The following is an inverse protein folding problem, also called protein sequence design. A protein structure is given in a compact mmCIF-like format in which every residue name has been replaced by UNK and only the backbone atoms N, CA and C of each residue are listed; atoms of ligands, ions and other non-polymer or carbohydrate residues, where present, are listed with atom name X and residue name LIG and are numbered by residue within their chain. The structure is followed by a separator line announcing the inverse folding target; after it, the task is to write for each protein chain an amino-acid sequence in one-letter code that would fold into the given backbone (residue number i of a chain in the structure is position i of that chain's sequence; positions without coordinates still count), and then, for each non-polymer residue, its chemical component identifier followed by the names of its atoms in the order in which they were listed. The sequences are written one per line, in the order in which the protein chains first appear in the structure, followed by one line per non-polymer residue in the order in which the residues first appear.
data_IF_628222873704
#
_entry.id   IF_628222873704
#
_cell.length_a   1.000
_cell.length_b   1.000
_cell.length_c   1.000
_cell.angle_alpha   90.00
_cell.angle_beta   90.00
_cell.angle_gamma   90.00
#
_symmetry.space_group_name_H-M   'P 1'
#
loop_
_entity.id
_entity.type
_entity.pdbx_description
1 polymer ?
#
# COMPACT_ATOMS: atom_id res chain seq x y z
N UNK A 1 49.26 -9.15 -4.98
CA UNK A 1 49.25 -10.84 -4.24
C UNK A 1 47.68 -11.22 -4.80
N UNK A 2 47.62 -12.28 -4.93
CA UNK A 2 46.79 -13.16 -5.62
C UNK A 2 46.44 -13.74 -4.10
N UNK A 3 45.58 -13.60 -3.51
CA UNK A 3 45.00 -14.52 -2.34
C UNK A 3 44.24 -15.75 -3.12
N UNK A 4 44.63 -17.21 -2.99
CA UNK A 4 44.19 -18.25 -3.86
C UNK A 4 42.43 -18.16 -3.14
N UNK A 5 41.61 -18.17 -3.99
CA UNK A 5 40.26 -18.36 -3.45
C UNK A 5 39.37 -19.96 -2.90
N UNK A 6 40.30 -20.84 -2.68
CA UNK A 6 40.02 -21.46 -1.74
C UNK A 6 40.53 -21.76 -0.31
N UNK A 7 41.50 -20.73 -0.11
CA UNK A 7 42.05 -20.54 1.39
C UNK A 7 40.41 -19.58 2.18
N UNK A 8 39.90 -18.52 1.19
CA UNK A 8 38.68 -17.93 1.24
C UNK A 8 37.52 -18.58 1.68
N UNK A 9 37.45 -19.56 1.16
CA UNK A 9 36.41 -20.65 1.13
C UNK A 9 36.75 -21.37 2.41
N UNK A 10 37.72 -21.79 3.01
CA UNK A 10 38.23 -22.55 4.14
C UNK A 10 37.89 -21.79 5.77
N UNK A 11 38.44 -20.51 5.28
CA UNK A 11 37.83 -19.63 6.33
C UNK A 11 36.60 -19.45 6.69
N UNK A 12 35.47 -19.35 5.59
CA UNK A 12 33.99 -18.96 5.62
C UNK A 12 33.39 -20.84 6.10
N UNK A 13 34.11 -21.90 5.71
CA UNK A 13 33.23 -22.93 6.21
C UNK A 13 33.51 -23.17 7.81
N UNK A 14 35.00 -23.03 8.24
CA UNK A 14 35.47 -22.68 9.29
C UNK A 14 34.52 -21.62 10.51
N UNK A 15 34.17 -21.01 9.79
CA UNK A 15 33.28 -19.73 10.47
C UNK A 15 31.92 -20.46 10.89
N UNK A 16 31.30 -21.06 9.67
CA UNK A 16 30.22 -21.22 9.91
C UNK A 16 30.06 -22.79 10.78
N UNK A 17 31.27 -23.75 11.27
CA UNK A 17 31.48 -24.48 11.63
C UNK A 17 31.27 -24.52 13.55
N UNK A 18 32.19 -22.82 13.49
CA UNK A 18 32.08 -22.48 14.68
C UNK A 18 31.43 -21.73 15.50
N UNK A 19 30.17 -20.92 14.39
CA UNK A 19 28.79 -20.46 14.82
C UNK A 19 27.75 -21.60 15.02
N UNK A 20 28.20 -22.48 14.43
CA UNK A 20 27.00 -23.40 14.98
C UNK A 20 27.54 -24.39 15.61
N UNK A 21 28.27 -24.61 16.17
CA UNK A 21 28.72 -25.38 17.66
C UNK A 21 28.57 -24.18 18.72
N UNK A 22 28.80 -23.09 18.22
CA UNK A 22 28.73 -22.07 19.79
C UNK A 22 27.08 -21.96 19.95
N UNK A 23 25.97 -22.06 19.05
CA UNK A 23 24.73 -22.26 19.50
C UNK A 23 24.06 -23.65 20.47
N UNK A 24 25.08 -24.37 20.71
CA UNK A 24 24.54 -25.49 21.87
C UNK A 24 24.79 -25.40 22.87
N UNK A 25 25.29 -24.21 23.59
CA UNK A 25 25.32 -24.73 25.44
C UNK A 25 24.50 -23.08 25.67
N UNK A 26 22.97 -23.14 25.93
CA UNK A 26 22.09 -22.61 27.12
C UNK A 26 20.98 -23.50 27.09
N UNK A 27 20.53 -24.79 27.92
CA UNK A 27 19.78 -25.34 28.17
C UNK A 27 18.26 -24.64 29.03
N UNK A 28 17.91 -23.02 29.00
CA UNK A 28 17.37 -22.57 30.02
C UNK A 28 16.67 -21.31 29.53
N UNK A 29 16.13 -21.15 27.94
CA UNK A 29 15.01 -20.44 27.62
C UNK A 29 13.71 -21.25 27.40
N UNK A 30 12.58 -21.09 27.84
CA UNK A 30 11.52 -21.18 27.84
C UNK A 30 11.62 -20.93 26.53
N UNK A 31 11.06 -22.63 25.85
CA UNK A 31 10.66 -23.07 24.19
C UNK A 31 9.56 -22.22 23.89
N UNK A 32 9.02 -21.22 23.41
CA UNK A 32 8.59 -20.94 22.51
C UNK A 32 8.80 -21.83 21.23
N UNK A 33 8.07 -22.24 20.56
CA UNK A 33 8.09 -23.03 19.35
C UNK A 33 8.67 -21.91 18.33
N UNK A 34 9.94 -22.25 17.47
CA UNK A 34 10.44 -21.32 16.60
C UNK A 34 9.26 -20.96 16.00
N UNK A 35 8.51 -19.72 15.76
CA UNK A 35 7.36 -19.59 15.08
C UNK A 35 7.63 -19.24 13.65
N UNK A 36 9.11 -18.86 13.26
CA UNK A 36 9.57 -18.58 11.66
C UNK A 36 9.92 -19.99 11.08
N UNK A 37 8.89 -20.92 11.35
CA UNK A 37 8.98 -22.47 10.77
C UNK A 37 7.61 -22.86 10.02
N UNK A 38 6.88 -22.04 10.55
CA UNK A 38 5.28 -22.52 9.98
C UNK A 38 5.23 -22.18 9.31
N UNK A 39 4.23 -22.99 7.88
CA UNK A 39 3.96 -22.22 6.63
C UNK A 39 2.89 -21.15 7.06
N UNK A 40 2.43 -20.34 6.45
CA UNK A 40 1.89 -19.44 6.86
C UNK A 40 1.28 -18.88 5.05
N UNK A 41 0.02 -18.72 5.07
CA UNK A 41 -0.78 -18.08 4.17
C UNK A 41 -0.95 -16.50 4.10
N UNK A 42 -1.40 -15.40 3.18
CA UNK A 42 -1.60 -14.44 3.77
C UNK A 42 -2.66 -13.48 2.87
N UNK A 43 -3.28 -12.84 3.49
CA UNK A 43 -4.16 -11.48 2.63
C UNK A 43 -3.61 -10.50 2.88
N UNK A 44 -3.48 -9.53 2.12
CA UNK A 44 -3.12 -7.95 1.69
C UNK A 44 -4.19 -7.24 1.16
N UNK A 45 -4.85 -5.87 1.76
CA UNK A 45 -5.74 -5.63 1.35
C UNK A 45 -5.32 -4.37 1.60
N UNK A 46 -5.53 -3.58 0.01
CA UNK A 46 -5.25 -1.90 -0.34
C UNK A 46 -6.03 -1.30 -0.40
N UNK A 47 -6.53 0.15 0.10
CA UNK A 47 -7.54 0.50 -0.49
C UNK A 47 -7.42 2.14 -0.76
N UNK A 48 -7.69 2.70 -2.09
CA UNK A 48 -7.11 4.12 -2.80
C UNK A 48 -8.28 4.34 -3.35
N UNK A 49 -8.39 5.53 -2.13
CA UNK A 49 -9.79 6.88 -2.67
C UNK A 49 -9.10 8.02 -2.85
N UNK A 50 -8.92 8.35 -4.28
CA UNK A 50 -8.09 9.67 -4.80
C UNK A 50 -9.13 11.03 -4.24
N UNK A 51 -8.75 11.86 -3.73
CA UNK A 51 -9.05 13.24 -3.80
C UNK A 51 -9.31 14.37 -5.25
N UNK A 52 -10.39 13.52 -6.43
CA UNK A 52 -9.87 13.66 -7.35
C UNK A 52 -10.81 14.93 -7.53
N UNK A 53 -10.82 16.00 -6.58
CA UNK A 53 -10.93 17.59 -6.82
C UNK A 53 -9.75 17.86 -6.93
N UNK A 54 -8.76 17.68 -6.11
CA UNK A 54 -7.63 18.14 -6.02
C UNK A 54 -6.56 17.81 -6.61
N UNK A 55 -6.72 16.37 -6.94
CA UNK A 55 -5.82 15.86 -7.86
C UNK A 55 -6.12 16.41 -9.65
N UNK A 56 -7.49 16.68 -9.96
CA UNK A 56 -7.68 17.53 -11.30
C UNK A 56 -7.32 18.79 -11.23
N UNK A 57 -7.26 19.47 -10.29
CA UNK A 57 -6.26 20.67 -10.12
C UNK A 57 -5.31 20.82 -10.34
N UNK A 58 -4.41 19.82 -9.34
CA UNK A 58 -2.82 20.14 -9.85
C UNK A 58 -2.94 19.95 -11.36
N UNK A 59 -3.48 18.71 -11.78
CA UNK A 59 -3.18 18.28 -13.45
C UNK A 59 -3.62 19.45 -14.04
N UNK A 60 -4.38 20.13 -14.05
CA UNK A 60 -4.69 21.10 -15.06
C UNK A 60 -4.00 22.62 -14.97
N UNK A 61 -3.01 22.63 -13.52
CA UNK A 61 -2.87 24.07 -13.47
C UNK A 61 -3.42 25.53 -13.41
N UNK A 62 -4.61 25.86 -12.93
CA UNK A 62 -5.00 26.69 -13.41
C UNK A 62 -4.28 28.30 -12.69
N UNK A 63 -4.89 29.22 -13.62
CA UNK A 63 -3.79 30.21 -12.93
C UNK A 63 -4.77 30.80 -11.86
N UNK A 64 -6.26 30.78 -11.39
CA UNK A 64 -6.79 31.45 -10.07
C UNK A 64 -8.00 30.32 -9.55
N UNK A 65 -8.42 30.22 -8.57
CA UNK A 65 -9.65 29.34 -8.13
C UNK A 65 -11.20 29.64 -8.91
N UNK A 66 -11.10 30.67 -9.35
CA UNK A 66 -12.27 31.20 -10.09
C UNK A 66 -12.13 30.40 -11.97
N UNK A 67 -11.27 30.20 -12.43
CA UNK A 67 -10.65 29.84 -13.47
C UNK A 67 -10.92 28.16 -13.26
N UNK A 68 -10.55 27.54 -12.18
CA UNK A 68 -10.80 26.17 -12.00
C UNK A 68 -12.29 25.98 -12.05
N UNK A 69 -12.59 26.74 -10.57
CA UNK A 69 -14.02 25.99 -10.50
C UNK A 69 -15.26 26.51 -11.91
N UNK A 70 -14.68 27.32 -12.62
CA UNK A 70 -15.71 27.36 -14.17
C UNK A 70 -15.47 26.21 -14.95
N UNK A 71 -13.85 25.77 -15.21
CA UNK A 71 -13.98 24.18 -15.61
C UNK A 71 -14.36 23.32 -15.53
N UNK A 72 -14.16 23.74 -13.82
CA UNK A 72 -14.75 21.94 -13.52
C UNK A 72 -16.17 22.00 -13.27
N UNK A 73 -16.77 23.11 -13.51
CA UNK A 73 -18.47 22.77 -13.46
C UNK A 73 -18.84 22.23 -15.08
N UNK A 74 -18.21 22.99 -15.86
CA UNK A 74 -18.02 22.62 -16.92
C UNK A 74 -18.43 21.31 -17.56
N UNK A 75 -17.00 20.76 -16.81
CA UNK A 75 -16.47 19.40 -17.73
C UNK A 75 -17.65 18.34 -16.61
N UNK A 76 -17.50 18.71 -15.35
CA UNK A 76 -19.10 18.17 -14.39
C UNK A 76 -20.49 17.87 -15.07
N UNK A 77 -20.64 19.07 -15.52
CA UNK A 77 -22.01 19.06 -16.50
C UNK A 77 -22.07 18.61 -17.53
N UNK A 78 -21.19 18.14 -17.83
CA UNK A 78 -20.92 17.19 -19.68
C UNK A 78 -20.95 16.11 -18.87
N UNK A 79 -20.65 15.71 -17.74
CA UNK A 79 -20.34 13.94 -17.50
C UNK A 79 -21.73 13.30 -17.47
N UNK A 80 -21.65 12.42 -17.99
CA UNK A 80 -22.99 11.41 -18.24
C UNK A 80 -23.27 10.81 -17.33
N UNK A 81 -24.57 10.01 -17.06
CA UNK A 81 -24.19 9.24 -15.90
C UNK A 81 -23.94 7.99 -16.00
N UNK A 82 -23.08 7.64 -17.50
CA UNK A 82 -22.92 5.88 -17.41
C UNK A 82 -21.46 6.14 -18.57
N UNK A 83 -20.91 7.41 -17.43
CA UNK A 83 -19.45 7.45 -18.38
C UNK A 83 -17.95 7.03 -17.35
N UNK A 84 -18.80 5.23 -18.14
CA UNK A 84 -17.71 4.10 -17.53
C UNK A 84 -15.98 4.36 -18.19
N UNK A 85 -15.64 5.58 -18.84
CA UNK A 85 -14.59 5.78 -18.91
C UNK A 85 -13.71 6.64 -18.49
N UNK A 86 -14.33 7.94 -17.74
CA UNK A 86 -13.75 8.51 -16.50
C UNK A 86 -13.41 7.89 -15.61
N UNK A 87 -12.08 8.24 -15.24
CA UNK A 87 -11.54 7.88 -13.97
C UNK A 87 -12.39 8.89 -12.50
N UNK A 88 -13.35 10.03 -12.77
CA UNK A 88 -13.99 10.64 -11.74
C UNK A 88 -14.47 9.85 -10.88
N UNK A 89 -14.27 10.12 -9.48
CA UNK A 89 -14.83 9.93 -8.60
C UNK A 89 -14.62 7.85 -8.25
N UNK A 90 -13.63 7.43 -8.82
CA UNK A 90 -13.53 5.67 -8.72
C UNK A 90 -12.87 5.59 -7.04
N UNK A 91 -12.92 4.64 -6.49
CA UNK A 91 -12.03 4.27 -5.63
C UNK A 91 -11.54 2.91 -5.95
N UNK A 92 -10.31 2.44 -5.23
CA UNK A 92 -9.98 1.39 -5.57
C UNK A 92 -9.82 0.48 -4.48
N UNK A 93 -9.93 -0.78 -4.61
CA UNK A 93 -9.44 -1.95 -3.61
C UNK A 93 -8.89 -2.60 -4.46
N UNK A 94 -7.31 -3.44 -3.95
CA UNK A 94 -6.51 -4.46 -4.59
C UNK A 94 -6.43 -5.19 -3.21
N UNK A 95 -6.35 -6.66 -3.57
CA UNK A 95 -6.65 -7.96 -2.50
C UNK A 95 -5.40 -8.63 -3.35
N UNK A 96 -4.27 -9.12 -2.30
CA UNK A 96 -3.62 -9.76 -2.84
C UNK A 96 -3.23 -11.03 -1.59
N UNK A 97 -3.60 -12.42 -2.43
CA UNK A 97 -3.44 -13.93 -1.34
C UNK A 97 -2.75 -14.40 -1.89
N UNK A 98 -1.41 -14.88 -0.58
CA UNK A 98 -0.94 -16.05 -1.10
C UNK A 98 -0.89 -16.98 -0.20
N UNK A 99 -0.97 -18.30 -0.73
CA UNK A 99 -1.32 -19.67 -0.03
C UNK A 99 0.13 -20.35 -0.44
N UNK A 100 0.48 -20.40 1.13
CA UNK A 100 2.01 -21.50 1.44
C UNK A 100 1.64 -23.01 1.30
N UNK A 101 0.15 -23.44 1.07
CA UNK A 101 -0.17 -24.72 0.35
C UNK A 101 0.38 -24.83 -0.85
N UNK A 102 -0.24 -24.17 -1.76
CA UNK A 102 0.29 -24.41 -3.09
C UNK A 102 1.43 -23.43 -3.83
N UNK A 103 1.79 -22.51 -2.68
CA UNK A 103 2.73 -21.53 -3.42
C UNK A 103 2.74 -20.15 -4.32
N UNK A 104 0.98 -20.44 -4.57
CA UNK A 104 0.89 -19.62 -5.35
C UNK A 104 0.17 -18.08 -5.00
N UNK A 105 0.28 -17.28 -5.67
CA UNK A 105 -0.32 -15.72 -5.30
C UNK A 105 -1.51 -15.25 -5.97
N UNK A 106 -2.45 -14.86 -5.80
CA UNK A 106 -3.38 -14.52 -6.35
C UNK A 106 -4.00 -13.37 -6.06
N UNK A 107 -4.21 -11.99 -7.44
CA UNK A 107 -4.41 -11.00 -7.16
C UNK A 107 -5.66 -10.84 -7.51
N UNK A 108 -6.74 -9.52 -7.18
CA UNK A 108 -7.73 -9.34 -7.54
C UNK A 108 -7.95 -7.78 -7.48
N UNK A 109 -8.53 -7.14 -8.43
CA UNK A 109 -8.63 -5.47 -7.90
C UNK A 109 -10.30 -5.25 -8.38
N UNK A 110 -10.80 -4.44 -7.18
CA UNK A 110 -12.00 -3.91 -7.66
C UNK A 110 -11.96 -2.07 -7.48
N UNK A 111 -13.09 -2.00 -8.64
CA UNK A 111 -13.25 -0.50 -8.91
C UNK A 111 -14.39 0.24 -8.61
N UNK A 112 -14.40 0.61 -7.70
CA UNK A 112 -15.89 1.19 -7.49
C UNK A 112 -16.21 2.61 -8.27
N UNK A 113 -17.11 2.87 -9.10
CA UNK A 113 -17.37 3.93 -9.50
C UNK A 113 -18.40 5.23 -8.77
N UNK A 114 -18.22 6.14 -9.55
CA UNK A 114 -19.04 7.37 -8.73
C UNK A 114 -20.89 7.08 -8.59
N UNK A 115 -21.18 6.52 -10.30
CA UNK A 115 -22.38 5.75 -9.53
C UNK A 115 -23.13 4.44 -9.21
N UNK A 116 -21.87 3.97 -8.37
CA UNK A 116 -21.98 2.82 -7.65
C UNK A 116 -22.00 1.49 -8.32
N UNK A 117 -21.48 1.68 -9.46
CA UNK A 117 -21.31 0.61 -10.51
C UNK A 117 -20.07 0.11 -9.47
N UNK A 118 -19.68 -1.29 -9.69
CA UNK A 118 -18.64 -2.04 -9.35
C UNK A 118 -17.65 -3.20 -10.59
N UNK A 119 -16.92 -2.56 -10.57
CA UNK A 119 -15.74 -4.01 -11.21
C UNK A 119 -15.10 -4.69 -10.75
N UNK A 120 -15.19 -6.40 -10.54
CA UNK A 120 -13.84 -7.22 -10.24
C UNK A 120 -13.81 -7.87 -10.85
N UNK A 121 -12.17 -8.28 -10.88
CA UNK A 121 -11.55 -8.96 -11.94
C UNK A 121 -10.31 -9.52 -11.36
N UNK A 122 -10.00 -11.22 -11.64
CA UNK A 122 -8.07 -11.19 -11.54
C UNK A 122 -7.31 -10.55 -12.29
N UNK A 123 -6.02 -9.79 -11.85
CA UNK A 123 -5.50 -9.23 -12.05
C UNK A 123 -4.03 -9.81 -11.83
N UNK A 124 -3.08 -9.42 -12.97
CA UNK A 124 -1.29 -9.75 -12.84
C UNK A 124 -0.78 -8.08 -11.68
N UNK A 125 -0.89 -7.48 -12.27
CA UNK A 125 -0.76 -6.18 -11.74
C UNK A 125 -1.87 -5.31 -11.70
N UNK A 126 -2.11 -4.58 -10.36
CA UNK A 126 -2.88 -3.62 -10.25
C UNK A 126 -2.95 -2.31 -10.85
N UNK A 127 -3.60 -1.77 -11.53
CA UNK A 127 -3.64 -0.68 -12.74
C UNK A 127 -5.25 -0.32 -12.75
N UNK A 128 -5.25 0.91 -12.82
CA UNK A 128 -6.06 1.81 -14.20
C UNK A 128 -5.36 2.94 -14.53
N UNK A 129 -6.09 3.21 -15.66
CA UNK A 129 -5.00 4.23 -16.20
C UNK A 129 -6.49 5.01 -17.31
N UNK A 130 -5.84 6.49 -17.42
CA UNK A 130 -6.96 7.34 -18.44
C UNK A 130 -7.29 8.61 -17.82
N UNK A 131 -8.35 9.42 -18.00
CA UNK A 131 -8.28 10.80 -17.74
C UNK A 131 -9.55 10.97 -16.70
N UNK A 132 -9.07 11.96 -15.44
CA UNK A 132 -9.97 12.26 -14.78
C UNK A 132 -11.43 12.37 -15.46
N UNK A 133 -11.42 13.57 -16.43
CA UNK A 133 -12.85 13.46 -17.59
C UNK A 133 -12.38 12.70 -18.56
N UNK A 134 -13.19 12.21 -19.03
CA UNK A 134 -13.13 11.47 -20.96
C UNK A 134 -13.20 12.89 -21.77
N UNK A 135 -13.61 14.12 -21.24
CA UNK A 135 -13.61 14.93 -22.20
C UNK A 135 -11.93 15.56 -22.57
N UNK A 136 -11.67 15.11 -21.37
CA UNK A 136 -9.60 15.78 -21.37
C UNK A 136 -8.85 14.41 -21.92
N UNK A 137 -9.80 13.90 -22.65
CA UNK A 137 -8.77 12.87 -23.89
C UNK A 137 -8.63 13.53 -25.11
N UNK A 138 -6.97 13.12 -25.17
CA UNK A 138 -6.61 13.66 -26.63
C UNK A 138 -7.06 13.34 -27.51
N UNK A 139 -7.97 12.29 -27.56
CA UNK A 139 -8.66 11.47 -28.79
C UNK A 139 -10.00 12.10 -29.07
N UNK A 140 -10.38 13.09 -27.83
CA UNK A 140 -11.46 14.08 -28.67
C UNK A 140 -11.60 14.96 -28.64
N UNK A 141 -10.41 15.37 -29.12
CA UNK A 141 -9.75 16.89 -29.51
C UNK A 141 -10.03 16.80 -31.32
N UNK A 142 -10.75 18.20 -31.62
CA UNK A 142 -10.99 18.62 -33.10
C UNK A 142 -9.27 18.42 -33.55
N UNK A 143 -9.40 17.90 -35.34
CA UNK A 143 -8.69 17.84 -36.14
C UNK A 143 -8.16 19.72 -35.71
N UNK A 144 -8.65 20.51 -35.62
CA UNK A 144 -8.10 22.16 -35.92
C UNK A 144 -7.66 22.59 -34.68
N UNK A 145 -8.02 22.33 -33.77
CA UNK A 145 -7.39 22.42 -32.22
C UNK A 145 -6.07 22.40 -31.94
N UNK A 146 -5.87 23.86 -31.45
CA UNK A 146 -4.12 24.44 -31.70
C UNK A 146 -3.12 22.74 -30.70
N UNK A 147 -2.03 22.71 -31.62
CA UNK A 147 -1.24 21.90 -31.15
C UNK A 147 -0.74 21.86 -29.57
N UNK A 148 -0.81 23.19 -28.77
CA UNK A 148 -0.72 23.54 -27.21
C UNK A 148 -1.79 23.21 -26.49
N UNK A 149 -2.70 23.25 -26.87
CA UNK A 149 -4.01 22.77 -25.98
C UNK A 149 -4.16 21.37 -26.37
N UNK A 150 -3.85 20.31 -27.39
CA UNK A 150 -3.77 19.32 -27.41
C UNK A 150 -2.64 18.40 -26.47
N UNK A 151 -1.42 19.23 -26.45
CA UNK A 151 -0.79 18.33 -26.09
C UNK A 151 -0.71 19.09 -24.53
N UNK A 152 -1.44 19.95 -23.96
CA UNK A 152 -1.77 20.29 -22.42
C UNK A 152 -2.76 18.67 -22.27
N UNK A 153 -3.86 18.70 -23.13
CA UNK A 153 -4.97 17.58 -22.27
C UNK A 153 -4.06 15.99 -22.55
N UNK A 154 -2.95 15.85 -23.39
CA UNK A 154 -2.52 14.74 -23.60
C UNK A 154 -1.59 14.67 -21.73
N UNK A 155 -1.27 15.49 -21.48
CA UNK A 155 -0.37 15.44 -20.09
C UNK A 155 -1.45 15.31 -18.95
N UNK A 156 -2.91 15.46 -19.05
CA UNK A 156 -3.73 15.15 -18.00
C UNK A 156 -4.10 13.69 -17.95
N UNK A 157 -3.31 12.87 -18.93
CA UNK A 157 -3.45 11.64 -18.81
C UNK A 157 -2.98 11.13 -17.05
N UNK A 158 -3.55 10.15 -16.64
CA UNK A 158 -3.44 9.63 -15.40
C UNK A 158 -2.90 7.99 -15.10
N UNK A 159 -2.55 7.44 -14.30
CA UNK A 159 -2.22 5.95 -14.02
C UNK A 159 -1.96 5.74 -12.66
N UNK A 160 -3.08 4.83 -11.55
CA UNK A 160 -3.08 4.58 -10.02
C UNK A 160 -2.39 3.30 -10.71
N UNK A 161 -1.42 3.11 -9.91
CA UNK A 161 -1.01 1.85 -9.22
C UNK A 161 -1.26 1.41 -7.74
N UNK A 162 -0.87 0.48 -7.23
CA UNK A 162 -0.68 -0.10 -5.90
C UNK A 162 -0.84 0.50 -4.91
N UNK A 163 0.35 1.55 -5.23
CA UNK A 163 0.85 2.29 -4.13
C UNK A 163 1.59 3.58 -4.59
N UNK A 164 0.61 4.46 -5.63
CA UNK A 164 0.77 5.31 -6.77
C UNK A 164 -0.24 5.95 -7.50
N UNK A 165 0.19 7.26 -7.88
CA UNK A 165 -0.30 8.00 -9.20
C UNK A 165 0.41 8.69 -9.94
N UNK A 166 0.25 8.57 -10.54
CA UNK A 166 1.63 8.89 -11.69
C UNK A 166 0.41 9.97 -12.83
N UNK A 167 1.20 10.80 -13.56
CA UNK A 167 0.81 11.47 -14.80
C UNK A 167 1.55 11.89 -15.69
N UNK A 168 0.88 12.38 -16.78
CA UNK A 168 1.60 12.43 -18.09
C UNK A 168 1.89 10.94 -18.75
N UNK A 169 0.89 10.16 -18.92
CA UNK A 169 1.30 8.45 -19.26
C UNK A 169 0.72 8.44 -20.68
N UNK A 170 0.67 9.63 -21.34
CA UNK A 170 0.17 9.54 -23.04
C UNK A 170 1.39 9.55 -23.70
N UNK A 171 1.69 8.58 -24.75
CA UNK A 171 2.22 8.90 -26.07
C UNK A 171 1.71 9.95 -27.14
N UNK A 172 2.75 11.28 -27.46
CA UNK A 172 2.08 11.66 -28.77
C UNK A 172 2.19 10.93 -29.97
N UNK A 173 3.04 10.51 -29.93
CA UNK A 173 3.73 9.11 -31.49
C UNK A 173 2.83 7.93 -31.33
N UNK A 174 2.58 7.70 -30.84
CA UNK A 174 1.36 6.33 -30.96
C UNK A 174 0.00 6.53 -30.66
N UNK A 175 -0.25 7.47 -29.72
CA UNK A 175 -1.76 7.33 -29.84
C UNK A 175 -2.00 7.13 -28.39
N UNK A 176 -1.52 6.33 -27.95
CA UNK A 176 -1.69 4.99 -26.93
C UNK A 176 -0.53 5.52 -24.87
N UNK A 177 -1.09 4.80 -24.27
CA UNK A 177 0.30 5.01 -23.24
C UNK A 177 1.93 4.89 -23.50
N UNK A 178 2.11 5.56 -22.70
CA UNK A 178 4.22 5.62 -22.99
C UNK A 178 4.98 4.71 -23.30
N UNK A 179 4.97 4.28 -24.07
CA UNK A 179 5.79 2.87 -24.38
C UNK A 179 6.85 2.60 -23.30
N UNK A 180 7.75 3.69 -23.32
CA UNK A 180 9.10 3.37 -21.99
C UNK A 180 8.79 4.67 -20.99
N UNK A 181 9.17 4.31 -19.82
CA UNK A 181 8.89 4.31 -18.70
C UNK A 181 10.28 4.69 -17.86
N UNK A 182 10.76 5.89 -17.25
CA UNK A 182 11.66 6.29 -16.57
C UNK A 182 11.23 6.85 -15.48
N UNK A 183 11.71 5.34 -13.86
CA UNK A 183 10.31 5.87 -12.86
C UNK A 183 11.55 6.80 -12.20
N UNK A 184 12.38 6.85 -12.35
CA UNK A 184 13.41 8.00 -11.83
C UNK A 184 12.83 9.46 -11.90
N UNK A 185 12.14 9.53 -13.41
CA UNK A 185 11.95 10.78 -13.52
C UNK A 185 10.18 10.93 -13.87
N UNK A 186 9.72 9.95 -13.14
CA UNK A 186 8.09 10.16 -13.43
C UNK A 186 7.52 11.27 -12.90
N UNK A 187 7.01 11.99 -13.30
CA UNK A 187 5.68 12.73 -12.04
C UNK A 187 4.89 12.19 -11.01
N UNK A 188 4.82 11.72 -10.19
CA UNK A 188 4.52 11.42 -9.09
C UNK A 188 3.63 12.50 -8.42
N UNK A 189 2.42 12.10 -8.52
CA UNK A 189 1.25 13.13 -7.46
C UNK A 189 1.39 12.33 -6.43
N UNK A 190 0.91 11.26 -6.31
CA UNK A 190 1.09 10.52 -5.21
C UNK A 190 2.04 9.12 -5.05
N UNK A 191 2.50 8.85 -3.93
CA UNK A 191 3.69 7.72 -3.62
C UNK A 191 3.77 6.92 -2.26
N UNK A 192 2.89 6.28 -2.25
CA UNK A 192 3.33 5.19 -0.86
C UNK A 192 4.25 4.32 -0.69
N UNK A 193 4.85 3.99 0.69
CA UNK A 193 5.96 3.13 0.68
C UNK A 193 5.57 2.10 0.92
N UNK A 194 4.76 0.97 0.09
CA UNK A 194 3.82 0.08 0.35
C UNK A 194 4.92 -0.82 1.06
N UNK A 195 6.27 -0.93 0.51
CA UNK A 195 7.12 -2.11 0.60
C UNK A 195 7.52 -1.95 2.57
N UNK A 196 7.84 -1.02 2.78
CA UNK A 196 8.20 -0.93 4.21
C UNK A 196 7.07 -0.95 5.44
N UNK A 197 5.88 -0.97 4.77
CA UNK A 197 4.65 -1.16 5.68
C UNK A 197 4.32 -2.70 5.67
N UNK A 198 4.27 -3.24 4.69
CA UNK A 198 4.25 -4.74 3.99
C UNK A 198 5.16 -5.44 4.97
N UNK A 199 6.35 -5.04 4.98
CA UNK A 199 7.82 -5.35 5.41
C UNK A 199 6.78 -5.86 7.58
N UNK A 200 6.96 -4.56 7.45
CA UNK A 200 6.72 -4.28 8.79
C UNK A 200 5.35 -4.93 9.73
N UNK A 201 4.58 -4.86 8.58
CA UNK A 201 3.21 -5.83 9.39
C UNK A 201 3.25 -6.75 9.00
N UNK A 202 4.07 -7.62 8.34
CA UNK A 202 4.18 -8.67 7.99
C UNK A 202 5.49 -8.99 9.43
N UNK A 203 6.31 -8.52 9.76
CA UNK A 203 6.91 -8.81 10.77
C UNK A 203 6.90 -9.11 12.35
N UNK A 204 6.12 -7.95 12.17
CA UNK A 204 4.87 -7.80 13.42
C UNK A 204 4.04 -9.19 13.69
N UNK A 205 3.08 -9.30 12.80
CA UNK A 205 2.28 -10.65 12.61
C UNK A 205 2.77 -11.84 12.60
N UNK A 206 4.35 -12.10 11.71
CA UNK A 206 5.09 -12.97 12.41
C UNK A 206 5.58 -13.42 13.81
N UNK A 207 5.83 -12.48 14.62
CA UNK A 207 6.49 -12.69 15.59
C UNK A 207 5.24 -11.97 16.95
N UNK A 208 4.20 -11.76 16.69
CA UNK A 208 3.21 -11.37 17.77
C UNK A 208 1.94 -11.74 16.76
N UNK A 209 1.02 -13.02 17.18
CA UNK A 209 -0.33 -13.79 17.14
C UNK A 209 -1.32 -12.50 17.10
N UNK A 210 -2.14 -12.18 15.65
CA UNK A 210 -3.70 -11.43 15.59
C UNK A 210 -3.10 -9.75 15.79
N UNK A 211 -1.69 -9.50 15.83
CA UNK A 211 -1.37 -8.14 16.08
C UNK A 211 -0.88 -7.07 15.02
N UNK A 212 -0.95 -7.66 13.63
CA UNK A 212 -0.95 -7.37 12.15
C UNK A 212 -2.28 -6.12 11.82
N UNK A 213 -3.50 -6.14 12.67
CA UNK A 213 -4.60 -5.93 12.40
C UNK A 213 -5.00 -4.96 13.33
N UNK A 214 -3.80 -4.60 14.97
CA UNK A 214 -3.79 -3.70 15.60
C UNK A 214 -3.94 -2.65 15.26
N UNK A 215 -4.23 -0.97 15.70
CA UNK A 215 -4.20 -0.28 15.10
C UNK A 215 -2.57 0.62 15.59
N UNK A 216 -2.36 0.76 14.26
CA UNK A 216 -0.48 1.63 14.80
C UNK A 216 -0.67 2.86 15.44
N UNK A 217 -0.59 2.87 16.71
CA UNK A 217 -0.26 4.28 17.38
C UNK A 217 0.89 5.13 17.11
N UNK A 218 1.86 4.37 16.94
CA UNK A 218 3.30 5.15 16.06
C UNK A 218 3.96 4.05 15.07
N UNK A 219 3.90 4.56 13.96
CA UNK A 219 5.07 3.80 13.31
C UNK A 219 6.44 3.17 13.82
N UNK A 220 6.97 2.58 13.03
CA UNK A 220 8.39 2.45 13.13
C UNK A 220 8.91 3.70 12.94
N UNK A 221 10.31 4.64 13.26
CA UNK A 221 11.44 5.32 12.94
C UNK A 221 11.61 5.67 11.36
N UNK A 222 11.68 4.65 10.72
CA UNK A 222 12.06 4.97 9.59
C UNK A 222 10.70 4.66 8.80
N UNK A 223 9.98 4.28 8.85
CA UNK A 223 8.57 4.27 8.05
C UNK A 223 8.16 5.82 8.25
N UNK A 224 8.55 6.51 9.33
CA UNK A 224 7.63 7.67 10.27
C UNK A 224 8.73 8.67 8.95
N UNK A 225 10.07 8.62 9.14
CA UNK A 225 10.82 9.24 8.08
C UNK A 225 10.20 9.37 5.92
N UNK A 226 9.89 8.40 5.69
CA UNK A 226 9.16 8.11 4.62
C UNK A 226 7.74 8.50 4.28
N UNK A 227 7.09 8.84 5.48
CA UNK A 227 6.09 9.49 5.57
C UNK A 227 5.81 10.89 5.45
N UNK A 228 6.62 11.33 5.81
CA UNK A 228 7.18 12.52 6.26
C UNK A 228 8.23 13.22 4.59
N UNK A 229 8.88 12.05 4.28
CA UNK A 229 9.52 12.80 2.73
C UNK A 229 8.18 12.52 1.79
N UNK A 230 7.32 11.49 1.71
CA UNK A 230 6.34 11.87 0.90
C UNK A 230 5.06 12.35 1.34
N UNK A 231 5.08 13.05 2.50
CA UNK A 231 4.10 14.17 3.02
C UNK A 231 2.55 13.43 2.75
N UNK A 232 3.13 11.88 3.47
CA UNK A 232 1.88 11.26 3.95
C UNK A 232 1.36 11.40 5.97
N UNK A 233 0.61 11.72 6.60
CA UNK A 233 -0.21 11.98 7.60
C UNK A 233 -1.44 10.86 8.35
N UNK A 234 -1.24 10.27 9.10
CA UNK A 234 -2.19 9.65 9.45
C UNK A 234 -3.20 10.09 11.36
N UNK A 235 -4.23 10.82 10.87
CA UNK A 235 -4.67 10.77 12.19
C UNK A 235 -4.62 9.78 13.25
N UNK A 236 -5.21 9.57 14.10
CA UNK A 236 -5.51 8.94 15.23
C UNK A 236 -6.42 9.75 16.22
N UNK A 237 -7.98 9.24 15.96
CA UNK A 237 -8.73 9.93 16.25
C UNK A 237 -8.53 8.69 17.17
N UNK A 238 -8.93 8.95 18.63
CA UNK A 238 -8.76 8.21 19.69
C UNK A 238 -9.78 8.88 20.56
N UNK A 239 -11.37 8.02 20.75
CA UNK A 239 -12.03 8.86 22.12
C UNK A 239 -11.18 8.16 23.05
N UNK A 240 -10.79 7.64 23.67
CA UNK A 240 -9.91 7.18 24.78
C UNK A 240 -8.29 7.18 24.36
N UNK A 241 -7.41 7.06 25.79
CA UNK A 241 -6.10 7.02 25.23
C UNK A 241 -6.06 5.08 25.17
N UNK A 242 -5.28 4.55 24.21
CA UNK A 242 -5.48 3.14 23.69
C UNK A 242 -4.35 2.51 24.84
N UNK A 243 -5.49 1.53 25.06
CA UNK A 243 -4.19 0.18 26.04
C UNK A 243 -3.23 -0.14 24.80
N UNK A 244 -1.96 -0.18 25.17
CA UNK A 244 -0.62 -0.62 24.38
C UNK A 244 -0.58 -1.88 24.53
N UNK A 245 -0.09 -2.52 23.52
CA UNK A 245 0.64 -3.40 23.40
C UNK A 245 2.23 -3.00 23.72
N UNK A 246 2.53 -3.86 24.80
CA UNK A 246 3.91 -3.92 25.64
C UNK A 246 5.45 -4.60 24.50
N UNK A 247 5.50 -4.14 23.83
CA UNK A 247 6.30 -4.80 22.33
C UNK A 247 7.74 -5.03 23.00
N UNK A 248 8.32 -3.70 24.10
CA UNK A 248 9.44 -4.11 24.98
C UNK A 248 10.00 -4.97 25.45
N UNK A 249 8.78 -4.90 26.47
CA UNK A 249 8.65 -6.50 27.27
C UNK A 249 8.71 -7.58 26.98
N UNK A 250 8.14 -7.88 25.99
CA UNK A 250 7.86 -9.19 25.34
C UNK A 250 8.80 -9.60 24.29
N UNK A 251 9.61 -8.54 23.48
CA UNK A 251 11.02 -8.72 22.51
C UNK A 251 11.28 -7.37 22.71
N UNK A 252 12.54 -7.80 22.82
CA UNK A 252 13.35 -6.24 23.45
C UNK A 252 13.68 -6.03 21.68
N UNK A 253 14.46 -7.36 21.86
CA UNK A 253 15.30 -6.92 20.29
C UNK A 253 14.87 -6.96 18.92
N UNK A 254 13.39 -7.21 19.18
CA UNK A 254 12.85 -6.79 17.59
C UNK A 254 12.21 -5.59 18.03
N UNK A 255 11.85 -4.84 19.04
CA UNK A 255 11.52 -3.27 19.51
C UNK A 255 12.52 -2.14 19.44
N UNK A 256 13.86 -2.99 19.67
CA UNK A 256 14.90 -1.93 19.03
C UNK A 256 15.29 -2.09 17.55
N UNK A 257 15.24 -2.86 16.63
CA UNK A 257 15.61 -3.63 15.12
C UNK A 257 14.68 -2.69 14.28
N UNK A 258 13.31 -3.10 14.81
CA UNK A 258 12.22 -2.81 13.88
C UNK A 258 11.91 -1.01 14.23
N UNK A 259 12.29 -0.17 14.81
CA UNK A 259 12.39 1.11 15.08
C UNK A 259 11.48 1.69 16.14
N UNK A 260 11.10 0.73 17.27
CA UNK A 260 10.55 0.97 18.63
C UNK A 260 8.83 2.07 18.22
N UNK A 261 7.62 1.04 17.26
CA UNK A 261 6.28 1.28 17.22
C UNK A 261 5.39 1.08 18.66
N UNK A 262 4.85 1.85 18.46
CA UNK A 262 3.13 1.90 19.51
C UNK A 262 2.00 0.97 19.06
N UNK A 263 1.55 0.00 19.53
CA UNK A 263 0.38 -0.50 18.40
C UNK A 263 -0.84 -0.46 19.98
N UNK A 264 -1.89 -0.56 19.55
CA UNK A 264 -3.00 -1.00 20.52
C UNK A 264 -3.00 -2.31 20.78
N UNK A 265 -3.48 -2.81 22.26
CA UNK A 265 -3.87 -3.88 22.45
C UNK A 265 -4.67 -5.07 21.55
N UNK A 266 -5.51 -3.84 21.06
CA UNK A 266 -7.13 -4.46 20.73
C UNK A 266 -7.37 -3.87 19.00
N UNK A 267 -7.53 -4.52 18.04
CA UNK A 267 -8.03 -4.20 16.61
C UNK A 267 -9.35 -3.89 16.43
N UNK A 268 -10.04 -3.54 17.51
CA UNK A 268 -11.50 -3.12 17.52
C UNK A 268 -11.41 -1.64 16.85
N UNK A 269 -12.86 -2.31 15.83
CA UNK A 269 -13.58 -0.67 14.76
C UNK A 269 -14.00 0.50 15.67
N UNK A 270 -13.84 0.66 17.28
CA UNK A 270 -13.80 1.54 17.89
C UNK A 270 -12.95 3.23 17.54
N UNK A 271 -11.91 2.36 17.17
CA UNK A 271 -10.67 3.03 16.87
C UNK A 271 -10.58 3.45 15.33
N UNK A 272 -11.39 4.56 14.72
CA UNK A 272 -12.10 4.67 13.61
C UNK A 272 -10.16 4.99 12.95
N UNK A 273 -10.58 4.56 11.46
CA UNK A 273 -9.30 4.40 10.98
C UNK A 273 -8.03 5.44 11.19
N UNK A 274 -6.63 4.36 11.40
CA UNK A 274 -5.57 5.35 10.31
C UNK A 274 -5.48 4.92 9.07
N UNK A 275 -6.09 6.02 8.30
CA UNK A 275 -6.54 6.49 7.44
C UNK A 275 -5.00 7.31 6.92
N UNK A 276 -4.61 6.71 6.10
CA UNK A 276 -3.10 7.25 5.44
C UNK A 276 -3.78 8.47 4.81
N UNK A 277 -3.13 9.66 4.55
CA UNK A 277 -3.78 11.05 3.86
C UNK A 277 -2.61 11.76 3.46
N UNK A 278 -1.85 11.15 2.26
CA UNK A 278 -1.43 12.55 1.74
C UNK A 278 -1.69 13.86 1.43
N UNK A 279 -1.02 15.15 1.52
CA UNK A 279 -1.12 16.02 0.97
C UNK A 279 -1.93 16.37 -0.01
N UNK A 280 -2.28 16.02 -0.90
CA UNK A 280 -3.37 16.01 -1.47
C UNK A 280 -4.88 15.33 -1.36
N UNK A 281 -5.14 15.34 0.10
CA UNK A 281 -6.04 14.46 0.41
C UNK A 281 -6.56 13.00 -0.39
N UNK A 282 -5.49 12.44 -0.88
CA UNK A 282 -5.59 10.34 -1.25
C UNK A 282 -5.51 10.22 -0.08
N UNK A 283 -6.41 9.19 -0.09
CA UNK A 283 -6.51 8.12 1.17
C UNK A 283 -5.84 6.75 1.03
N UNK A 284 -5.10 6.17 1.70
CA UNK A 284 -4.60 4.93 1.47
C UNK A 284 -5.09 4.33 2.82
N UNK A 285 -5.46 2.65 2.53
CA UNK A 285 -5.54 1.84 3.35
C UNK A 285 -4.94 0.76 3.13
N UNK A 286 -4.35 0.09 3.68
CA UNK A 286 -3.22 -1.17 4.04
C UNK A 286 -3.53 -1.82 5.05
N UNK A 287 -3.88 -3.14 5.02
CA UNK A 287 -4.15 -4.45 5.63
C UNK A 287 -3.64 -5.87 5.73
N UNK A 288 -3.08 -6.39 6.61
CA UNK A 288 -2.33 -7.66 6.38
C UNK A 288 -3.26 -8.55 7.63
N UNK A 289 -2.93 -9.65 6.91
CA UNK A 289 -3.95 -10.98 7.95
C UNK A 289 -2.89 -12.15 7.74
N UNK A 290 -2.51 -12.49 8.35
CA UNK A 290 -1.11 -13.97 8.39
C UNK A 290 -2.13 -15.25 8.76
N UNK A 291 -2.47 -16.04 7.87
CA UNK A 291 -3.17 -17.37 8.37
C UNK A 291 -1.88 -18.39 8.83
N UNK A 292 -2.09 -19.31 10.11
CA UNK A 292 -1.45 -20.19 10.14
C UNK A 292 -1.69 -21.44 10.13
N UNK A 293 -1.42 -22.39 10.10
CA UNK A 293 -2.14 -23.58 9.84
C UNK A 293 -2.68 -24.11 11.66
N UNK A 294 -3.75 -24.48 11.62
CA UNK A 294 -4.53 -25.01 13.27
C UNK A 294 -4.94 -22.94 13.81
N UNK A 295 -4.79 -22.11 12.84
CA UNK A 295 -5.67 -21.37 13.59
C UNK A 295 -6.67 -20.90 13.61
N UNK A 296 -7.54 -21.84 12.58
CA UNK A 296 -9.08 -22.10 12.75
C UNK A 296 -9.65 -22.69 13.79
N UNK A 297 -8.96 -23.64 14.40
CA UNK A 297 -9.18 -24.88 15.53
C UNK A 297 -9.15 -24.08 16.59
N UNK A 298 -8.76 -22.69 16.64
CA UNK A 298 -8.38 -22.42 18.17
C UNK A 298 -10.24 -21.47 17.90
N UNK A 299 -11.05 -21.57 17.55
CA UNK A 299 -12.23 -20.72 17.44
C UNK A 299 -13.46 -21.52 17.85
N UNK A 300 -12.75 -22.86 18.46
CA UNK A 300 -14.15 -23.49 19.07
C UNK A 300 -14.57 -23.15 20.93
N UNK A 301 -12.96 -22.53 21.16
CA UNK A 301 -13.39 -23.13 22.82
C UNK A 301 -14.04 -21.19 23.09
N UNK A 302 -15.70 -21.19 23.02
CA UNK A 302 -16.66 -20.58 23.78
C UNK A 302 -15.98 -20.70 25.77
N UNK A 303 -15.86 -19.86 26.56
CA UNK A 303 -15.95 -20.08 27.70
C UNK A 303 -17.59 -20.90 28.36
N UNK A 304 -17.18 -21.80 29.39
CA UNK A 304 -18.34 -22.25 28.87
C UNK A 304 -19.35 -21.25 30.12
N UNK A 305 -20.64 -21.67 29.25
CA UNK A 305 -21.86 -20.79 29.56
C UNK A 305 -21.95 -20.96 31.26
N UNK A 306 -21.24 -19.91 32.27
CA UNK A 306 -22.26 -20.09 33.82
C UNK A 306 -23.71 -20.44 33.80
N UNK A 307 -24.07 -21.37 34.27
CA UNK A 307 -25.32 -21.57 34.45
C UNK A 307 -26.53 -20.62 35.27
#
# INVERSE_FOLDING_TARGET
MYIPTWLIIGVIILGIYYFTKLKKQNPNSNNMPNIFKQNFSYKLDIHIEPNWHKLYKKLYGPKSEKEFEKIFEEKHKKMEKDDSFSLWGRRYYFTEYYDSASGLTTRFQRVLCQNGKQYFYPIDEFGDRGYVFDSDSGLNSPIDENDKKREHREKLSVEIGEDFIRNDIWDKHIGGPKESWDYEKENYIFSFPLYEVFNFLFALGQRFHDTERNTIVKWPDHIEKKFEEAGIEYEKIFEFEPTLFDIEKHDKDFFEQIGRPKISSSSSDRFQSTDLKDKNDTYYGVELKIFRPGENDRIGEFPPRIK
#
